data_IF_762042666370
#
_entry.id   IF_762042666370
#
_cell.length_a   1.000
_cell.length_b   1.000
_cell.length_c   1.000
_cell.angle_alpha   90.00
_cell.angle_beta   90.00
_cell.angle_gamma   90.00
#
_symmetry.space_group_name_H-M   'P 1'
#
loop_
_entity.id
_entity.type
_entity.pdbx_description
1 polymer ?
#
# COMPACT_ATOMS: atom_id res chain seq x y z
N UNK A 1 9.18 -4.77 12.36
CA UNK A 1 7.53 -5.09 11.58
C UNK A 1 7.59 -5.89 12.83
N UNK A 2 7.88 -7.28 12.40
CA UNK A 2 7.91 -8.84 12.40
C UNK A 2 7.69 -8.74 14.00
N UNK A 3 8.02 -8.33 14.96
CA UNK A 3 8.32 -8.32 16.38
C UNK A 3 6.28 -7.97 16.50
N UNK A 4 5.93 -7.01 16.09
CA UNK A 4 4.48 -6.74 16.51
C UNK A 4 3.70 -7.43 15.94
N UNK A 5 4.25 -7.47 14.20
CA UNK A 5 2.85 -8.33 13.08
C UNK A 5 3.25 -9.82 12.95
N UNK A 6 2.15 -10.86 13.43
CA UNK A 6 2.48 -12.51 13.34
C UNK A 6 1.91 -12.42 11.93
N UNK A 7 0.83 -11.46 11.42
CA UNK A 7 -0.15 -11.89 10.28
C UNK A 7 0.46 -11.67 9.02
N UNK A 8 0.75 -13.26 8.19
CA UNK A 8 1.28 -12.95 6.77
C UNK A 8 0.52 -12.03 5.83
N UNK A 9 -0.24 -11.72 6.06
CA UNK A 9 -1.49 -11.11 5.03
C UNK A 9 -1.13 -9.68 5.25
N UNK A 10 -0.86 -8.91 6.87
CA UNK A 10 -0.97 -7.42 6.95
C UNK A 10 0.94 -7.59 6.55
N UNK A 11 1.70 -8.40 6.42
CA UNK A 11 3.45 -8.27 6.37
C UNK A 11 3.07 -7.77 4.62
N UNK A 12 2.17 -9.02 4.10
CA UNK A 12 2.35 -8.66 2.62
C UNK A 12 1.67 -7.03 2.23
N UNK A 13 0.55 -7.17 2.94
CA UNK A 13 0.34 -5.76 2.67
C UNK A 13 1.32 -4.32 2.71
N UNK A 14 1.42 -4.73 4.00
CA UNK A 14 3.19 -3.34 4.38
C UNK A 14 4.11 -3.50 3.40
N UNK A 15 4.88 -4.83 2.55
CA UNK A 15 5.56 -4.95 1.26
C UNK A 15 4.71 -4.37 0.06
N UNK A 16 3.32 -4.59 -0.10
CA UNK A 16 2.60 -4.02 -1.48
C UNK A 16 3.01 -2.42 -1.63
N UNK A 17 2.55 -1.76 -0.18
CA UNK A 17 2.42 -0.32 0.28
C UNK A 17 3.92 -0.14 -0.34
N UNK A 18 5.40 -0.85 0.48
CA UNK A 18 6.68 -0.49 0.46
C UNK A 18 7.01 -0.39 -1.25
N UNK A 19 6.59 -1.44 -1.87
CA UNK A 19 6.99 -1.89 -3.06
C UNK A 19 6.15 -0.70 -4.11
N UNK A 20 5.31 0.10 -3.96
CA UNK A 20 4.45 1.31 -4.71
C UNK A 20 5.74 2.59 -4.12
N UNK A 21 5.53 2.63 -2.60
CA UNK A 21 6.22 4.48 -2.12
C UNK A 21 7.99 4.13 -2.56
N UNK A 22 8.25 3.02 -2.84
CA UNK A 22 9.79 2.90 -3.73
C UNK A 22 10.00 3.62 -5.22
N UNK A 23 8.60 3.18 -5.92
CA UNK A 23 7.90 3.45 -7.28
C UNK A 23 7.94 4.56 -7.47
N UNK A 24 7.27 5.21 -6.08
CA UNK A 24 6.80 7.22 -6.28
C UNK A 24 8.57 7.31 -5.83
N UNK A 25 9.20 7.09 -4.95
CA UNK A 25 10.46 7.92 -4.81
C UNK A 25 11.66 7.76 -5.39
N UNK A 26 11.44 7.12 -6.35
CA UNK A 26 11.92 7.13 -7.97
C UNK A 26 12.09 7.99 -8.72
N UNK A 27 10.34 8.07 -8.51
CA UNK A 27 9.59 9.37 -9.79
C UNK A 27 9.82 10.63 -9.22
N UNK A 28 9.68 10.72 -8.03
CA UNK A 28 9.47 12.09 -7.31
C UNK A 28 11.13 12.53 -6.41
N UNK A 29 12.44 11.75 -7.53
CA UNK A 29 13.30 12.26 -6.59
C UNK A 29 13.65 12.41 -4.84
N UNK A 30 12.76 11.40 -4.13
CA UNK A 30 13.05 10.86 -3.14
C UNK A 30 14.06 9.70 -2.84
N UNK A 31 14.35 9.76 -1.72
CA UNK A 31 15.01 8.76 -0.74
C UNK A 31 14.45 7.21 -0.97
N UNK A 32 14.63 6.36 -1.45
CA UNK A 32 13.95 5.19 -1.40
C UNK A 32 13.88 4.10 -0.58
N UNK A 33 15.41 4.48 0.63
CA UNK A 33 14.90 3.82 1.67
C UNK A 33 14.57 4.32 3.27
N UNK A 34 14.72 5.49 2.35
CA UNK A 34 13.56 6.59 4.00
C UNK A 34 12.22 6.07 3.39
N UNK A 35 11.78 6.35 2.28
CA UNK A 35 10.25 6.01 2.26
C UNK A 35 10.00 4.76 2.41
N UNK A 36 10.91 3.65 1.89
CA UNK A 36 10.40 2.56 2.38
C UNK A 36 10.15 2.15 3.58
N UNK A 37 11.07 2.56 4.56
CA UNK A 37 11.12 2.32 6.03
C UNK A 37 9.64 3.03 6.97
N UNK A 38 9.04 4.28 6.18
CA UNK A 38 7.82 4.80 6.18
C UNK A 38 6.84 3.55 5.98
N UNK A 39 6.72 3.18 4.96
CA UNK A 39 5.81 2.59 4.37
C UNK A 39 5.94 0.85 4.65
N UNK A 40 6.87 0.60 5.07
CA UNK A 40 6.85 -0.78 6.27
C UNK A 40 6.45 -1.08 7.64
N UNK A 41 6.00 0.44 7.93
CA UNK A 41 6.07 0.33 9.92
C UNK A 41 4.97 1.56 9.74
N UNK A 42 4.20 2.13 8.98
CA UNK A 42 2.84 2.31 8.51
C UNK A 42 1.73 1.32 9.57
N UNK A 43 1.55 0.28 9.23
CA UNK A 43 0.71 -0.55 9.70
C UNK A 43 1.10 -1.29 11.13
N UNK A 44 2.46 -1.22 11.49
CA UNK A 44 3.12 -2.55 11.95
C UNK A 44 2.25 -2.96 13.24
N UNK A 45 1.65 -1.80 14.10
CA UNK A 45 1.15 -2.10 15.38
C UNK A 45 -0.41 -2.06 14.97
N UNK A 46 -0.98 -2.01 13.62
CA UNK A 46 -2.49 -2.61 13.13
C UNK A 46 -2.81 -3.97 13.64
N UNK A 47 -2.57 -4.74 13.71
CA UNK A 47 -2.70 -6.26 14.49
C UNK A 47 -3.56 -6.34 16.13
N UNK A 48 -2.16 -5.28 16.39
CA UNK A 48 -2.64 -5.27 18.01
C UNK A 48 -3.31 -4.17 18.49
N UNK A 49 -3.63 -3.36 17.88
CA UNK A 49 -4.83 -2.33 18.47
C UNK A 49 -5.15 -1.60 16.73
N UNK A 50 -5.88 -2.78 15.90
CA UNK A 50 -7.05 -1.83 15.04
C UNK A 50 -7.65 -0.57 14.91
N UNK A 51 -8.27 -0.51 16.11
CA UNK A 51 -9.36 0.59 16.15
C UNK A 51 -8.54 2.04 16.59
N UNK A 52 -9.33 3.11 15.89
CA UNK A 52 -8.75 4.55 15.17
C UNK A 52 -8.53 5.32 16.56
N UNK A 53 -8.63 4.63 17.94
CA UNK A 53 -8.14 5.69 19.20
C UNK A 53 -6.79 5.08 19.25
N UNK A 54 -6.10 4.00 19.07
CA UNK A 54 -5.10 3.13 19.41
C UNK A 54 -4.13 2.88 18.11
N UNK A 55 -4.59 3.15 16.81
CA UNK A 55 -4.17 3.07 15.56
C UNK A 55 -3.81 4.50 15.03
N UNK A 56 -2.50 5.00 14.32
CA UNK A 56 -1.88 4.87 14.65
C UNK A 56 -0.66 5.09 15.56
N UNK A 57 -1.18 5.50 16.45
CA UNK A 57 -1.02 6.63 17.62
C UNK A 57 -0.21 5.58 18.57
N UNK A 58 -0.43 4.56 18.89
CA UNK A 58 0.77 3.23 19.66
C UNK A 58 1.65 3.37 19.13
N UNK A 59 1.67 2.72 17.73
CA UNK A 59 2.66 2.73 16.51
C UNK A 59 4.15 4.05 16.70
N UNK A 60 3.37 5.04 16.58
CA UNK A 60 3.92 6.47 16.98
C UNK A 60 4.57 6.59 18.00
N UNK A 61 4.08 6.28 18.99
CA UNK A 61 4.68 6.21 20.64
C UNK A 61 6.15 5.58 20.62
N UNK A 62 5.77 3.91 19.85
CA UNK A 62 7.00 3.14 19.97
C UNK A 62 7.89 3.29 19.45
N UNK A 63 7.58 4.30 18.10
CA UNK A 63 8.58 4.52 17.35
C UNK A 63 9.67 5.37 17.56
N UNK A 64 8.47 6.82 18.46
CA UNK A 64 9.74 7.58 19.51
C UNK A 64 10.14 7.27 20.22
N UNK A 65 9.92 6.72 21.34
CA UNK A 65 10.89 5.91 22.03
C UNK A 65 11.76 4.96 22.04
N UNK A 66 12.09 4.46 20.46
CA UNK A 66 13.12 3.53 19.89
C UNK A 66 14.07 4.83 18.92
N UNK A 67 13.57 6.01 18.93
CA UNK A 67 14.11 7.25 18.43
C UNK A 67 14.13 7.25 16.91
N UNK A 68 13.23 6.73 16.65
CA UNK A 68 13.22 7.35 15.01
C UNK A 68 12.43 9.19 15.24
N UNK A 69 12.80 9.35 13.96
CA UNK A 69 12.95 11.14 13.69
C UNK A 69 11.71 11.23 13.33
N UNK A 70 11.31 12.76 13.55
CA UNK A 70 10.02 12.76 13.49
C UNK A 70 9.12 12.68 12.03
N UNK A 71 10.02 13.34 11.29
CA UNK A 71 9.51 13.10 10.29
C UNK A 71 8.75 11.65 9.56
N UNK A 72 9.07 10.46 10.03
CA UNK A 72 9.09 9.36 10.03
C UNK A 72 7.49 9.44 10.82
N UNK A 73 7.58 9.77 12.11
CA UNK A 73 6.48 9.33 12.84
C UNK A 73 5.11 10.26 12.69
N UNK A 74 5.73 11.79 11.62
CA UNK A 74 4.55 12.42 10.92
C UNK A 74 3.94 11.95 10.26
N UNK A 75 4.47 11.36 9.38
CA UNK A 75 4.55 10.30 7.90
C UNK A 75 3.28 9.45 8.36
N UNK A 76 3.89 8.91 9.08
CA UNK A 76 2.81 7.53 9.70
C UNK A 76 1.38 7.68 10.08
N UNK A 77 1.58 8.75 10.99
CA UNK A 77 0.56 9.50 11.38
C UNK A 77 -0.91 10.11 10.39
N UNK A 78 0.46 10.68 9.19
CA UNK A 78 -0.75 11.56 8.42
C UNK A 78 -1.40 10.52 7.38
N UNK A 79 -1.14 9.25 7.48
CA UNK A 79 -1.65 8.43 6.36
C UNK A 79 -3.59 8.32 7.14
N UNK A 80 -3.47 7.47 8.21
CA UNK A 80 -4.60 7.96 9.02
C UNK A 80 -5.23 9.57 8.80
N UNK A 81 -6.54 9.50 8.22
CA UNK A 81 -7.63 10.56 8.66
C UNK A 81 -7.91 11.24 9.65
N UNK A 82 -8.27 10.21 10.34
CA UNK A 82 -8.90 10.16 12.24
C UNK A 82 -7.48 10.99 12.73
N UNK A 83 -6.13 10.83 12.52
CA UNK A 83 -5.12 11.33 12.94
C UNK A 83 -4.86 13.03 13.38
N UNK A 84 -6.01 13.69 12.10
CA UNK A 84 -5.81 14.75 11.90
C UNK A 84 -4.69 15.54 11.78
N UNK A 85 -3.63 14.68 11.25
CA UNK A 85 -2.28 15.34 10.87
C UNK A 85 -2.23 15.47 9.28
N UNK A 86 -1.92 16.73 8.89
CA UNK A 86 -2.19 17.53 7.27
C UNK A 86 -1.09 16.47 6.49
N UNK A 87 -1.37 16.21 5.05
CA UNK A 87 -0.58 15.31 4.35
C UNK A 87 0.54 16.53 4.01
N UNK A 88 1.38 16.77 3.88
CA UNK A 88 2.35 18.10 3.46
C UNK A 88 3.30 17.89 2.38
N UNK A 89 3.71 16.72 2.51
CA UNK A 89 5.21 16.04 1.69
C UNK A 89 4.85 15.47 1.29
N UNK A 90 5.84 15.05 -0.29
CA UNK A 90 5.52 14.16 -1.34
C UNK A 90 5.36 13.19 -0.58
N UNK A 91 6.15 12.38 0.01
CA UNK A 91 6.02 11.13 0.85
C UNK A 91 4.77 10.79 1.45
N UNK A 92 4.09 11.68 2.62
CA UNK A 92 3.03 12.01 3.08
C UNK A 92 1.78 11.33 2.15
N UNK A 93 1.80 12.10 1.11
CA UNK A 93 1.33 12.02 -0.02
C UNK A 93 0.79 10.69 -0.78
N UNK A 94 2.18 10.33 -1.11
CA UNK A 94 2.41 8.56 -1.42
C UNK A 94 2.08 7.92 -0.53
N UNK A 95 2.57 7.36 0.50
CA UNK A 95 2.24 6.42 1.75
C UNK A 95 0.41 6.90 1.77
N UNK A 96 -0.18 7.82 1.47
CA UNK A 96 -1.70 7.94 1.72
C UNK A 96 -2.46 7.26 0.63
N UNK A 97 -1.92 7.50 -0.72
CA UNK A 97 -2.34 7.11 -1.89
C UNK A 97 -2.03 5.79 -2.42
N UNK A 98 -0.88 4.70 -1.72
CA UNK A 98 -0.42 3.60 -1.97
C UNK A 98 -1.11 2.82 -1.01
N UNK A 99 -1.40 3.12 0.03
CA UNK A 99 -1.74 2.21 0.99
C UNK A 99 -3.26 1.46 0.61
N UNK A 100 -4.20 1.81 0.83
CA UNK A 100 -5.56 1.28 0.01
C UNK A 100 -5.19 0.72 -1.23
N UNK A 101 -4.42 1.71 -2.40
CA UNK A 101 -4.64 1.50 -3.64
C UNK A 101 -3.97 -0.01 -3.96
N UNK A 102 -2.46 -0.54 -2.99
CA UNK A 102 -1.55 -1.46 -2.91
C UNK A 102 -2.66 -2.91 -2.13
N UNK A 103 -3.32 -2.64 -1.30
CA UNK A 103 -4.38 -3.45 -1.19
C UNK A 103 -5.52 -4.08 -2.10
N UNK A 104 -6.27 -2.79 -3.14
CA UNK A 104 -6.94 -2.92 -3.76
C UNK A 104 -6.42 -3.84 -5.10
N UNK A 105 -5.00 -3.45 -5.50
CA UNK A 105 -4.24 -3.92 -6.88
C UNK A 105 -4.24 -5.44 -5.91
N UNK A 106 -3.68 -6.03 -4.96
CA UNK A 106 -3.29 -7.36 -4.67
C UNK A 106 -5.01 -7.95 -4.70
N UNK A 107 -5.96 -7.37 -4.06
CA UNK A 107 -7.18 -7.96 -4.10
C UNK A 107 -7.55 -8.71 -5.59
N UNK A 108 -7.57 -7.06 -6.45
CA UNK A 108 -7.59 -7.53 -7.96
C UNK A 108 -6.77 -8.95 -8.56
N UNK A 109 -5.35 -8.63 -8.28
CA UNK A 109 -4.73 -9.96 -8.82
C UNK A 109 -5.44 -11.28 -8.56
N UNK A 110 -5.30 -11.49 -7.05
CA UNK A 110 -5.62 -12.75 -6.16
C UNK A 110 -6.95 -13.24 -6.82
N UNK A 111 -7.56 -12.26 -7.46
CA UNK A 111 -9.23 -12.99 -8.29
C UNK A 111 -9.14 -13.21 -9.51
N UNK A 112 -7.81 -13.38 -10.07
CA UNK A 112 -7.48 -13.46 -11.40
C UNK A 112 -7.59 -15.10 -11.48
N UNK A 113 -7.74 -15.59 -12.71
CA UNK A 113 -7.05 -17.39 -12.69
C UNK A 113 -5.92 -17.51 -12.62
N UNK A 114 -5.02 -16.65 -13.13
CA UNK A 114 -3.42 -16.85 -13.01
C UNK A 114 -2.82 -16.31 -11.84
N UNK A 115 -3.58 -15.51 -10.96
CA UNK A 115 -3.66 -15.07 -9.24
C UNK A 115 -2.21 -14.18 -9.41
N UNK A 116 -1.89 -13.20 -10.65
CA UNK A 116 -0.89 -12.56 -11.08
C UNK A 116 -1.05 -11.39 -11.21
N UNK A 117 -0.08 -10.42 -10.90
CA UNK A 117 0.06 -9.26 -10.80
C UNK A 117 1.12 -8.51 -12.08
N UNK A 118 1.52 -9.84 -12.71
CA UNK A 118 2.18 -9.80 -13.59
C UNK A 118 1.41 -9.49 -15.09
N UNK A 119 0.51 -9.82 -14.95
CA UNK A 119 -0.64 -9.74 -16.18
C UNK A 119 -1.89 -8.85 -15.89
N UNK A 120 -1.96 -8.21 -14.56
CA UNK A 120 -3.37 -7.30 -14.15
C UNK A 120 -2.72 -5.98 -15.11
N UNK A 121 -3.87 -5.35 -15.54
CA UNK A 121 -3.68 -4.10 -16.39
C UNK A 121 -4.59 -3.07 -15.16
N UNK A 122 -4.27 -1.98 -15.55
CA UNK A 122 -5.16 -0.96 -14.95
C UNK A 122 -6.81 -0.68 -15.32
N UNK A 123 -7.03 -1.26 -16.54
CA UNK A 123 -8.50 -1.73 -17.03
C UNK A 123 -9.60 -2.50 -16.22
N UNK A 124 -8.67 -3.34 -15.68
CA UNK A 124 -9.08 -4.61 -14.83
C UNK A 124 -9.35 -4.34 -13.52
N UNK A 125 -8.78 -3.12 -12.87
CA UNK A 125 -8.76 -2.87 -11.23
C UNK A 125 -9.87 -1.67 -11.24
N UNK A 126 -9.79 -0.67 -12.74
CA UNK A 126 -11.28 0.35 -12.74
C UNK A 126 -11.78 -0.62 -12.76
N UNK A 127 -12.24 -1.48 -13.30
CA UNK A 127 -13.84 -2.68 -14.14
C UNK A 127 -14.22 -2.73 -12.36
N UNK A 128 -13.22 -3.57 -11.59
CA UNK A 128 -13.32 -4.17 -10.10
C UNK A 128 -13.56 -2.95 -8.93
N UNK A 129 -13.45 -1.40 -9.21
CA UNK A 129 -13.87 -0.41 -8.48
C UNK A 129 -15.37 -0.11 -8.79
N UNK A 130 -15.69 -0.78 -9.63
CA UNK A 130 -17.48 -0.61 -9.97
C UNK A 130 -18.18 -1.47 -8.67
N UNK A 131 -17.74 -2.51 -8.96
CA UNK A 131 -18.20 -3.61 -8.34
C UNK A 131 -18.30 -3.07 -6.57
N UNK A 132 -18.80 -2.89 -5.86
CA UNK A 132 -19.13 -2.20 -4.47
C UNK A 132 -19.09 -3.70 -3.66
N UNK A 133 -19.26 -5.06 -3.73
CA UNK A 133 -19.45 -6.30 -2.91
C UNK A 133 -17.51 -6.30 -3.40
N UNK A 134 -16.88 -6.18 -3.97
CA UNK A 134 -15.04 -6.41 -4.20
C UNK A 134 -14.56 -5.42 -3.32
N UNK A 135 -13.76 -6.68 -2.16
CA UNK A 135 -12.83 -5.52 -1.58
C UNK A 135 -13.39 -4.44 -0.62
N UNK A 136 -14.81 -4.79 0.05
CA UNK A 136 -15.50 -3.92 0.56
C UNK A 136 -14.77 -2.71 1.52
N UNK A 137 -14.27 -3.39 1.98
CA UNK A 137 -13.44 -2.70 3.37
C UNK A 137 -12.86 -1.54 2.90
N UNK A 138 -12.29 -1.71 1.34
CA UNK A 138 -11.52 -0.51 0.94
C UNK A 138 -12.47 0.57 0.42
N UNK A 139 -12.25 1.79 0.79
CA UNK A 139 -12.80 2.87 0.06
C UNK A 139 -12.65 3.33 -1.25
N UNK A 140 -13.86 3.49 -2.10
CA UNK A 140 -13.05 4.08 -2.86
C UNK A 140 -13.09 5.65 -3.35
N UNK A 141 -13.48 5.92 -2.43
CA UNK A 141 -13.62 7.63 -2.18
C UNK A 141 -11.61 7.57 -2.08
N UNK A 142 -11.02 7.02 -0.79
CA UNK A 142 -10.20 7.31 -1.04
C UNK A 142 -8.87 7.09 -1.56
N UNK A 143 -9.26 5.83 -2.58
CA UNK A 143 -8.27 5.66 -3.56
C UNK A 143 -8.48 6.91 -4.72
N UNK A 144 -9.38 7.63 -4.76
CA UNK A 144 -9.55 8.83 -5.63
C UNK A 144 -8.72 9.92 -4.88
N UNK A 145 -8.82 10.02 -4.32
CA UNK A 145 -8.35 11.19 -3.03
C UNK A 145 -6.83 10.96 -3.50
N UNK A 146 -6.04 9.49 -3.03
CA UNK A 146 -5.06 9.21 -2.96
C UNK A 146 -4.40 9.83 -4.25
N UNK A 147 -4.61 9.06 -5.50
CA UNK A 147 -4.27 9.55 -6.69
C UNK A 147 -4.61 11.23 -7.02
N UNK A 148 -5.90 11.93 -6.66
CA UNK A 148 -6.03 13.33 -6.82
C UNK A 148 -4.55 13.96 -5.99
N UNK A 149 -4.10 13.67 -4.82
CA UNK A 149 -3.70 14.02 -4.00
C UNK A 149 -1.94 14.64 -4.50
N UNK A 150 -1.71 12.96 -5.14
CA UNK A 150 -0.39 12.81 -6.61
C UNK A 150 -0.67 13.66 -7.06
N UNK A 151 -1.32 14.23 -7.71
CA UNK A 151 -1.75 15.34 -8.97
C UNK A 151 -1.86 13.64 -10.37
N UNK A 152 -2.25 13.49 -9.85
CA UNK A 152 -1.85 12.34 -10.94
C UNK A 152 -3.49 11.50 -11.87
N UNK A 153 -4.15 11.28 -12.85
CA UNK A 153 -4.95 10.54 -13.26
C UNK A 153 -5.42 9.34 -12.33
N UNK A 154 -6.28 8.83 -11.85
CA UNK A 154 -6.53 7.40 -11.07
C UNK A 154 -6.24 6.34 -11.98
N UNK A 155 -6.56 6.19 -13.38
CA UNK A 155 -5.39 5.26 -14.22
C UNK A 155 -4.02 5.26 -14.39
N UNK A 156 -3.34 6.57 -14.44
CA UNK A 156 -2.12 6.44 -14.09
C UNK A 156 -1.12 6.03 -12.65
N UNK A 157 -2.02 6.81 -11.79
CA UNK A 157 -1.91 5.82 -10.50
C UNK A 157 -1.79 4.82 -10.19
N UNK A 158 -3.45 3.52 -10.55
CA UNK A 158 -3.36 2.18 -10.70
C UNK A 158 -2.32 1.79 -11.34
N UNK A 159 -1.76 2.21 -12.93
CA UNK A 159 -0.63 1.84 -13.85
C UNK A 159 0.43 1.89 -13.16
N UNK A 160 0.80 3.13 -12.65
CA UNK A 160 1.99 2.97 -11.54
C UNK A 160 2.21 2.33 -10.35
N UNK A 161 0.96 1.63 -9.77
CA UNK A 161 0.99 1.08 -8.53
C UNK A 161 1.28 -0.03 -8.81
N UNK A 162 0.49 -1.14 -9.90
CA UNK A 162 0.84 -2.58 -10.68
C UNK A 162 2.46 -2.30 -11.35
N UNK A 163 3.13 -1.28 -12.01
CA UNK A 163 4.28 -1.49 -11.95
C UNK A 163 5.51 -1.83 -11.39
N UNK A 164 5.57 -0.65 -10.36
CA UNK A 164 5.88 -1.24 -8.90
C UNK A 164 6.16 -2.48 -8.23
N UNK A 165 4.82 -2.91 -7.91
CA UNK A 165 3.92 -4.14 -7.30
C UNK A 165 5.01 -5.43 -8.02
N UNK A 166 4.89 -5.41 -9.94
CA UNK A 166 5.34 -6.06 -10.37
C UNK A 166 6.84 -6.30 -10.68
N UNK A 167 7.39 -5.44 -10.20
CA UNK A 167 8.74 -5.58 -9.70
C UNK A 167 9.41 -6.37 -8.54
N UNK A 168 8.49 -6.10 -7.45
CA UNK A 168 8.59 -7.77 -6.32
C UNK A 168 7.64 -8.57 -6.17
N UNK A 169 6.76 -9.04 -7.24
CA UNK A 169 5.87 -9.84 -7.71
C UNK A 169 6.22 -11.05 -6.56
N UNK A 170 7.13 -11.83 -6.97
CA UNK A 170 7.88 -12.83 -5.90
C UNK A 170 7.68 -12.67 -4.62
N UNK A 171 8.00 -11.60 -3.87
CA UNK A 171 8.00 -11.42 -2.42
C UNK A 171 7.01 -11.15 -2.12
N UNK A 172 6.27 -10.68 -2.80
CA UNK A 172 4.40 -10.39 -2.40
C UNK A 172 3.62 -11.68 -2.98
N UNK A 173 4.04 -12.74 -3.39
CA UNK A 173 3.45 -13.97 -3.79
C UNK A 173 2.61 -13.49 -4.66
N UNK A 174 2.64 -12.59 -5.61
CA UNK A 174 1.72 -12.05 -6.95
C UNK A 174 2.38 -12.42 -8.34
N UNK A 175 3.35 -13.54 -8.13
CA UNK A 175 3.36 -14.02 -9.64
C UNK A 175 3.09 -15.02 -10.34
N UNK A 176 2.00 -15.37 -9.48
CA UNK A 176 0.44 -16.29 -10.01
C UNK A 176 0.97 -17.91 -10.27
N UNK A 177 0.15 -18.64 -10.49
CA UNK A 177 0.39 -20.21 -9.96
C UNK A 177 0.76 -20.59 -11.69
N UNK A 178 2.12 -21.27 -11.75
CA UNK A 178 2.08 -21.61 -13.07
C UNK A 178 0.99 -22.85 -13.28
N UNK A 179 0.36 -22.29 -14.14
CA UNK A 179 -0.65 -23.75 -14.63
C UNK A 179 0.43 -24.31 -15.78
N UNK A 180 0.75 -26.15 -14.96
CA UNK A 180 1.72 -26.62 -16.36
C UNK A 180 0.44 -26.67 -17.66
N UNK A 181 1.22 -26.59 -18.87
CA UNK A 181 0.36 -26.50 -20.16
C UNK A 181 -0.47 -27.71 -20.09
N UNK A 182 -1.76 -27.39 -20.36
CA UNK A 182 -2.53 -28.74 -20.33
C UNK A 182 -1.49 -29.66 -22.01
N UNK A 183 -1.56 -30.88 -21.04
CA UNK A 183 -0.86 -32.29 -22.16
C UNK A 183 -2.48 -32.17 -23.16
N UNK A 184 -2.55 -31.95 -24.25
CA UNK A 184 -3.39 -32.05 -25.08
C UNK A 184 -2.71 -33.56 -25.73
#
# INVERSE_FOLDING_TARGET
>A
MTEYTASESLRKHMLAVEAAVRGYARLYGGNEEEWAVVALLHDFDYERWPDPQNHPFRGVEILKAKGYPEWVTRAILSHADYSGVPRESPLERTLYACDEMSGFVTAAALVRPSKSVLDLEAASVIKKMKDKAFARAVSRDDLRRGAAELGLPLDQHITNVIAFMRERADMLGLVGTSTPPSSV
#
